data_IF_216986541064
#
_entry.id   IF_216986541064
#
_cell.length_a   1.000
_cell.length_b   1.000
_cell.length_c   1.000
_cell.angle_alpha   90.00
_cell.angle_beta   90.00
_cell.angle_gamma   90.00
#
_symmetry.space_group_name_H-M   'P 1'
#
loop_
_entity.id
_entity.type
_entity.pdbx_description
1 polymer ?
#
# COMPACT_ATOMS: atom_id res chain seq x y z
N UNK A 1 19.52 -0.89 6.71
CA UNK A 1 18.07 -0.14 6.43
C UNK A 1 16.87 0.29 8.22
N UNK A 2 16.85 1.42 8.02
CA UNK A 2 16.07 1.07 9.17
C UNK A 2 14.59 1.12 8.42
N UNK A 3 13.68 0.15 9.47
CA UNK A 3 12.24 0.45 8.85
C UNK A 3 11.24 0.70 9.74
N UNK A 4 10.54 2.08 9.32
CA UNK A 4 10.26 2.77 10.32
C UNK A 4 8.94 2.31 10.20
N UNK A 5 7.89 2.17 11.80
CA UNK A 5 6.46 1.93 12.26
C UNK A 5 6.11 3.42 12.45
N UNK A 6 4.60 4.32 12.40
CA UNK A 6 4.01 4.83 13.01
C UNK A 6 3.30 4.35 13.48
N UNK A 7 2.45 4.45 15.17
CA UNK A 7 1.80 4.17 15.73
C UNK A 7 0.75 5.41 16.12
N UNK A 8 -0.34 5.38 15.00
CA UNK A 8 -0.92 6.86 15.09
C UNK A 8 -2.20 6.42 15.42
N UNK A 9 -2.69 8.07 16.17
CA UNK A 9 -4.16 8.32 16.68
C UNK A 9 -3.70 7.74 18.25
N UNK A 10 -2.25 7.77 19.00
CA UNK A 10 -2.34 7.68 20.34
C UNK A 10 -2.95 8.82 20.94
N UNK A 11 -3.46 8.60 22.21
CA UNK A 11 -4.26 9.62 22.98
C UNK A 11 -3.21 10.54 23.64
N UNK A 12 -2.92 12.16 23.36
CA UNK A 12 -1.74 13.01 23.86
C UNK A 12 -1.26 12.77 25.47
N UNK A 13 -2.03 12.36 26.20
CA UNK A 13 -1.65 12.40 27.19
C UNK A 13 -0.76 11.03 27.49
N UNK A 14 -0.45 10.37 26.57
CA UNK A 14 -0.41 8.50 26.50
C UNK A 14 1.40 8.96 25.30
N UNK A 15 1.37 9.66 24.76
CA UNK A 15 2.32 10.27 24.06
C UNK A 15 3.82 9.51 24.44
N UNK A 16 4.22 10.77 24.98
CA UNK A 16 5.61 10.35 26.14
C UNK A 16 5.95 9.20 26.57
N UNK A 17 5.05 8.55 27.33
CA UNK A 17 5.03 6.82 27.95
C UNK A 17 4.96 6.08 26.76
N UNK A 18 4.43 6.04 25.98
CA UNK A 18 4.61 5.03 24.30
C UNK A 18 6.10 5.11 24.32
N UNK A 19 6.09 6.78 23.71
CA UNK A 19 7.93 6.67 23.38
C UNK A 19 9.00 6.10 24.48
N UNK A 20 8.85 6.46 25.44
CA UNK A 20 9.63 5.71 26.50
C UNK A 20 9.98 4.29 26.58
N UNK A 21 8.78 3.63 26.56
CA UNK A 21 8.47 2.42 26.10
C UNK A 21 8.90 1.74 25.32
N UNK A 22 9.37 2.51 23.66
CA UNK A 22 9.98 2.14 22.61
C UNK A 22 11.55 2.26 22.51
N UNK A 23 11.60 3.41 23.37
CA UNK A 23 13.43 3.71 24.13
C UNK A 23 13.69 2.70 24.55
N UNK A 24 12.56 1.98 25.59
CA UNK A 24 13.28 1.08 26.64
C UNK A 24 13.37 -0.39 25.52
N UNK A 25 12.43 -0.82 24.84
CA UNK A 25 12.56 -1.91 24.07
C UNK A 25 12.56 -2.20 22.78
N UNK A 26 13.56 -0.94 22.51
CA UNK A 26 14.19 -0.74 21.29
C UNK A 26 15.05 -1.21 20.20
N UNK A 27 16.47 -1.72 21.74
CA UNK A 27 17.33 -2.56 20.59
C UNK A 27 16.92 -4.30 20.76
N UNK A 28 15.42 -4.78 21.37
CA UNK A 28 15.26 -6.02 21.00
C UNK A 28 14.79 -6.02 19.57
N UNK A 29 14.25 -4.94 18.85
CA UNK A 29 13.49 -4.81 18.15
C UNK A 29 14.23 -4.21 16.69
N UNK A 30 15.81 -3.61 16.35
CA UNK A 30 16.37 -3.73 15.82
C UNK A 30 16.64 -4.59 14.41
N UNK A 31 16.16 -4.26 13.13
CA UNK A 31 16.42 -2.74 12.64
C UNK A 31 15.19 -1.90 12.56
N UNK A 32 14.17 -2.26 13.63
CA UNK A 32 12.81 -1.38 13.43
C UNK A 32 13.08 -0.12 14.80
N UNK A 33 12.58 1.14 13.83
CA UNK A 33 12.45 2.51 14.55
C UNK A 33 10.37 2.19 14.51
N UNK A 34 9.96 2.82 15.91
CA UNK A 34 8.90 3.24 16.24
C UNK A 34 8.68 4.48 16.53
N UNK A 35 7.42 4.95 15.99
CA UNK A 35 7.28 6.46 16.18
C UNK A 35 5.89 6.66 16.29
N UNK A 36 5.78 7.93 17.45
CA UNK A 36 4.16 7.53 17.51
C UNK A 36 3.58 9.37 16.98
N UNK A 37 2.53 9.29 16.43
CA UNK A 37 2.08 10.28 15.92
C UNK A 37 0.52 10.05 16.95
N UNK A 38 0.08 11.44 17.57
CA UNK A 38 -0.37 11.93 18.65
C UNK A 38 -1.86 12.04 17.86
N UNK A 39 -3.08 11.15 18.44
CA UNK A 39 -4.36 11.56 18.07
C UNK A 39 -4.70 13.24 18.85
N UNK A 40 -5.73 13.65 17.85
CA UNK A 40 -5.97 15.22 18.47
C UNK A 40 -6.72 15.22 20.02
N UNK A 41 -6.76 13.72 19.89
CA UNK A 41 -7.56 13.76 21.53
C UNK A 41 -6.78 13.51 22.54
N UNK A 42 -6.90 14.32 23.58
CA UNK A 42 -5.75 14.47 24.79
C UNK A 42 -5.93 12.94 25.85
N UNK A 43 -7.10 12.33 25.62
CA UNK A 43 -7.72 11.46 26.51
C UNK A 43 -8.03 10.20 25.91
N UNK A 44 -8.15 10.63 24.46
CA UNK A 44 -9.09 9.00 23.96
C UNK A 44 -7.95 9.04 22.33
N UNK A 45 -7.63 7.41 22.21
CA UNK A 45 -7.49 6.66 21.02
C UNK A 45 -8.04 7.01 20.19
N UNK A 46 -7.41 7.37 19.24
CA UNK A 46 -7.91 7.76 17.37
C UNK A 46 -7.09 8.52 16.50
N UNK A 47 -7.46 8.05 15.07
CA UNK A 47 -7.39 9.46 14.41
C UNK A 47 -8.24 9.98 13.88
N UNK A 48 -8.18 11.59 13.95
CA UNK A 48 -9.79 12.07 13.12
C UNK A 48 -9.06 12.48 11.55
N UNK A 49 -9.94 12.74 11.05
CA UNK A 49 -9.69 12.56 8.95
C UNK A 49 -9.37 14.25 8.71
N UNK A 50 -9.05 14.96 9.75
CA UNK A 50 -8.51 16.23 9.76
C UNK A 50 -6.84 15.90 10.01
N UNK A 51 -6.03 14.84 10.55
CA UNK A 51 -5.10 14.74 10.80
C UNK A 51 -3.97 13.77 9.42
N UNK A 52 -5.16 13.51 8.42
CA UNK A 52 -4.52 12.38 7.60
C UNK A 52 -3.50 13.05 6.66
N UNK A 53 -3.51 14.51 6.11
CA UNK A 53 -2.06 15.06 5.12
C UNK A 53 -1.10 15.21 6.21
N UNK A 54 -1.37 15.67 7.71
CA UNK A 54 0.50 15.46 8.02
C UNK A 54 0.15 14.15 8.29
N UNK A 55 -0.57 13.11 8.75
CA UNK A 55 0.24 11.73 9.01
C UNK A 55 1.03 11.11 7.79
N UNK A 56 0.37 11.94 6.68
CA UNK A 56 0.95 11.23 5.17
C UNK A 56 2.35 12.02 5.26
N UNK A 57 2.23 13.13 5.14
CA UNK A 57 3.76 13.74 4.96
C UNK A 57 4.60 12.91 6.35
N UNK A 58 4.23 12.86 7.53
CA UNK A 58 5.39 11.81 8.31
C UNK A 58 5.80 10.78 7.61
N UNK A 59 5.06 10.18 7.66
CA UNK A 59 4.78 8.66 6.24
C UNK A 59 5.77 8.79 5.20
N UNK A 60 5.77 9.71 4.42
CA UNK A 60 6.75 10.20 3.78
C UNK A 60 8.68 10.47 4.53
N UNK A 61 8.29 11.21 5.17
CA UNK A 61 9.41 12.21 5.82
C UNK A 61 10.63 10.65 6.54
N UNK A 62 10.07 9.65 6.62
CA UNK A 62 10.16 8.30 6.78
C UNK A 62 10.49 7.38 5.86
N UNK A 63 10.32 7.45 4.46
CA UNK A 63 10.33 6.68 3.73
C UNK A 63 9.50 5.65 3.11
N UNK A 64 8.32 6.24 3.32
CA UNK A 64 6.92 5.52 3.36
C UNK A 64 7.01 4.12 4.69
N UNK A 65 6.75 4.73 5.61
CA UNK A 65 6.79 3.86 6.96
C UNK A 65 5.23 3.52 7.18
N UNK A 66 5.47 2.17 7.52
CA UNK A 66 4.15 1.23 7.85
C UNK A 66 2.93 1.98 8.91
N UNK A 67 2.17 2.71 8.82
CA UNK A 67 1.28 2.97 9.37
C UNK A 67 0.10 1.89 10.33
N UNK A 68 0.29 2.14 11.83
CA UNK A 68 -0.06 1.36 12.81
C UNK A 68 -1.28 2.58 12.73
N UNK A 69 -2.63 2.35 13.03
CA UNK A 69 -4.25 3.38 13.31
C UNK A 69 -4.65 2.81 14.46
N UNK A 70 -4.44 3.51 15.86
CA UNK A 70 -4.97 2.42 16.80
C UNK A 70 -6.57 3.28 16.39
N UNK A 71 -7.06 2.03 17.07
CA UNK A 71 -8.93 1.91 17.21
C UNK A 71 -8.91 1.64 18.60
N UNK A 72 -9.97 2.50 19.09
CA UNK A 72 -9.98 2.79 20.56
C UNK A 72 -11.64 2.34 21.21
N UNK A 73 -12.45 1.51 20.05
CA UNK A 73 -13.45 0.89 20.90
C UNK A 73 -14.77 1.94 20.64
N UNK A 74 -14.43 3.40 20.24
CA UNK A 74 -15.81 4.02 20.14
C UNK A 74 -16.13 5.06 18.69
N UNK A 75 -16.53 5.82 19.12
CA UNK A 75 -17.06 6.37 17.42
C UNK A 75 -15.56 7.25 16.81
N UNK A 76 -14.43 6.91 17.42
CA UNK A 76 -13.10 7.21 16.73
C UNK A 76 -12.65 6.07 15.59
N UNK A 77 -13.34 4.85 16.07
CA UNK A 77 -13.16 3.65 14.95
C UNK A 77 -14.28 4.11 14.04
N UNK A 78 -15.23 4.29 13.82
CA UNK A 78 -16.11 5.20 12.62
C UNK A 78 -15.20 6.19 11.60
N UNK A 79 -14.17 7.32 12.22
CA UNK A 79 -13.65 8.10 11.54
C UNK A 79 -12.40 6.93 10.86
N UNK A 80 -11.90 6.27 12.09
CA UNK A 80 -10.66 5.37 11.70
C UNK A 80 -10.81 4.24 10.01
N UNK A 81 -12.62 3.64 10.17
CA UNK A 81 -12.60 3.38 8.90
C UNK A 81 -13.11 4.25 7.55
N UNK A 82 -13.28 5.61 8.10
CA UNK A 82 -12.87 6.38 6.70
C UNK A 82 -11.55 6.78 5.91
N UNK A 83 -10.85 6.64 7.12
CA UNK A 83 -9.42 7.11 7.04
C UNK A 83 -8.36 5.86 6.24
N UNK A 84 -8.93 4.65 6.49
CA UNK A 84 -8.10 3.81 5.69
C UNK A 84 -8.32 3.66 4.23
N UNK A 85 -9.19 3.39 3.48
CA UNK A 85 -9.26 3.73 2.16
C UNK A 85 -8.29 5.50 1.67
N UNK A 86 -8.05 6.29 2.22
CA UNK A 86 -7.25 7.35 1.86
C UNK A 86 -5.89 7.09 2.25
N UNK A 87 -5.46 5.98 2.82
CA UNK A 87 -3.87 5.79 3.51
C UNK A 87 -4.12 4.52 2.95
N UNK A 88 -4.42 3.46 2.52
CA UNK A 88 -4.33 2.05 2.41
C UNK A 88 -3.61 1.74 0.67
N UNK A 89 -4.44 2.15 -0.19
CA UNK A 89 -3.41 2.53 -1.94
C UNK A 89 -2.29 2.65 -2.06
N UNK A 90 -1.91 3.98 -0.82
CA UNK A 90 -0.43 4.16 -0.75
C UNK A 90 0.29 3.70 -0.19
N UNK A 91 0.20 3.18 1.03
CA UNK A 91 1.04 3.32 2.17
C UNK A 91 1.00 1.89 2.76
N UNK A 92 0.97 1.03 3.66
CA UNK A 92 1.24 -0.10 4.49
C UNK A 92 0.81 0.29 5.52
N UNK A 93 -0.65 -0.27 5.52
CA UNK A 93 -1.81 0.23 6.73
C UNK A 93 -2.64 -0.99 7.87
N UNK A 94 -1.90 -0.41 9.07
CA UNK A 94 -2.78 -1.59 9.84
C UNK A 94 -3.81 -1.12 11.02
N UNK A 95 -4.20 -1.69 11.41
CA UNK A 95 -5.48 -1.58 12.99
C UNK A 95 -4.57 -2.58 14.45
N UNK A 96 -4.04 -1.56 15.15
CA UNK A 96 -4.21 -2.17 16.31
C UNK A 96 -5.09 -1.38 17.25
N UNK A 97 -5.75 -2.94 18.26
CA UNK A 97 -6.84 -1.88 19.64
C UNK A 97 -5.97 -1.76 20.28
N UNK A 98 -6.92 -0.37 21.16
CA UNK A 98 -5.82 0.49 22.49
C UNK A 98 -5.48 -0.45 23.38
N UNK A 99 -6.44 -1.65 23.44
CA UNK A 99 -6.24 -2.59 24.56
C UNK A 99 -4.93 -2.76 24.63
N UNK A 100 -4.24 -3.92 23.28
CA UNK A 100 -2.40 -3.93 23.18
C UNK A 100 -1.80 -3.24 23.64
N UNK A 101 -2.04 -1.36 22.93
CA UNK A 101 -1.23 -0.43 23.86
C UNK A 101 -1.25 -0.47 25.40
N UNK A 102 -2.36 -0.83 25.89
CA UNK A 102 -2.49 -0.79 27.42
C UNK A 102 -1.22 -1.78 28.44
N UNK A 103 -1.02 -3.22 27.39
CA UNK A 103 0.05 -3.55 27.72
C UNK A 103 1.22 -3.32 27.45
N UNK A 104 1.75 -1.85 27.27
CA UNK A 104 3.09 -1.29 26.88
C UNK A 104 2.85 -0.74 28.54
N UNK A 105 1.96 -0.70 28.80
CA UNK A 105 2.29 1.00 30.39
C UNK A 105 2.10 0.37 31.44
N UNK A 106 2.10 -1.05 31.71
CA UNK A 106 2.18 -2.12 33.24
C UNK A 106 3.41 -3.02 32.92
N UNK A 107 4.44 -3.15 33.85
CA UNK A 107 5.22 -3.86 33.68
C UNK A 107 4.87 -5.65 33.66
N UNK A 108 4.06 -5.69 34.37
CA UNK A 108 3.74 -7.05 34.32
C UNK A 108 3.21 -7.28 32.76
N UNK A 109 2.55 -6.50 31.85
CA UNK A 109 2.06 -6.49 30.98
C UNK A 109 2.72 -6.20 29.78
N UNK A 110 4.17 -5.88 30.17
CA UNK A 110 5.42 -5.47 29.19
C UNK A 110 5.62 -6.34 28.12
N UNK A 111 5.45 -7.77 28.43
CA UNK A 111 6.19 -8.71 27.97
C UNK A 111 5.08 -9.65 27.30
N UNK A 112 4.20 -9.24 27.28
CA UNK A 112 3.01 -9.51 26.73
C UNK A 112 2.91 -8.99 25.20
N UNK A 113 3.50 -7.48 25.68
CA UNK A 113 3.15 -6.30 24.65
C UNK A 113 4.39 -6.63 23.79
N UNK A 114 5.57 -7.06 24.11
CA UNK A 114 6.53 -7.39 23.16
C UNK A 114 6.43 -8.25 22.23
N UNK A 115 5.88 -9.67 23.20
CA UNK A 115 5.50 -11.07 22.31
C UNK A 115 4.06 -10.36 21.10
N UNK A 116 3.45 -10.03 21.31
CA UNK A 116 2.57 -9.12 20.51
C UNK A 116 3.31 -8.25 19.46
N UNK A 117 4.07 -7.42 19.78
CA UNK A 117 4.96 -6.73 18.70
C UNK A 117 6.04 -7.75 17.91
N UNK A 118 6.25 -8.92 18.38
CA UNK A 118 7.21 -9.41 17.49
C UNK A 118 6.46 -10.34 16.45
N UNK A 119 5.07 -10.42 16.73
CA UNK A 119 4.16 -11.08 15.84
C UNK A 119 3.71 -10.28 14.66
N UNK A 120 3.88 -9.15 15.18
CA UNK A 120 3.48 -7.90 14.08
C UNK A 120 4.46 -7.68 13.33
N UNK A 121 6.09 -7.67 13.61
CA UNK A 121 7.36 -7.58 13.35
C UNK A 121 7.44 -8.58 12.18
N UNK A 122 7.31 -10.12 12.33
CA UNK A 122 7.28 -11.00 11.69
C UNK A 122 6.63 -11.16 10.67
N UNK A 123 4.87 -10.35 10.45
CA UNK A 123 4.30 -10.49 9.71
C UNK A 123 4.71 -9.12 8.49
N UNK A 124 5.64 -7.73 9.45
CA UNK A 124 5.51 -7.04 8.41
C UNK A 124 6.93 -7.24 7.83
N UNK A 125 7.79 -7.87 8.11
CA UNK A 125 9.00 -8.58 7.43
C UNK A 125 9.07 -9.36 6.72
N UNK A 126 8.15 -10.31 6.76
CA UNK A 126 7.52 -10.84 5.42
C UNK A 126 6.99 -10.22 4.47
N UNK A 127 5.93 -9.56 4.81
CA UNK A 127 5.18 -8.65 3.67
C UNK A 127 6.22 -7.40 2.56
N UNK A 128 7.28 -6.86 3.45
CA UNK A 128 8.16 -6.81 3.11
C UNK A 128 9.29 -7.22 2.15
N UNK A 129 9.40 -8.26 2.14
CA UNK A 129 10.27 -9.12 1.58
C UNK A 129 9.88 -9.72 0.27
N UNK A 130 8.57 -10.09 0.62
CA UNK A 130 7.58 -10.50 -0.33
C UNK A 130 6.54 -9.97 -1.09
N UNK A 131 6.11 -9.17 -0.22
CA UNK A 131 5.08 -8.29 -0.65
C UNK A 131 4.98 -7.20 -1.31
N UNK A 132 5.55 -6.11 -0.50
CA UNK A 132 5.68 -4.81 -1.01
C UNK A 132 6.05 -4.89 -2.42
N UNK A 133 6.13 -3.62 -3.48
CA UNK A 133 6.43 -3.42 -4.72
C UNK A 133 7.99 -3.15 -4.67
N UNK A 134 8.66 -3.76 -5.24
CA UNK A 134 9.91 -3.31 -5.46
C UNK A 134 10.87 -3.13 -6.43
N UNK A 135 9.93 -2.74 -7.78
CA UNK A 135 10.34 -2.11 -9.09
C UNK A 135 9.18 -1.75 -9.38
N UNK A 136 8.88 -0.71 -11.02
CA UNK A 136 7.97 -0.65 -11.82
C UNK A 136 7.04 -1.71 -12.58
N UNK A 137 7.94 -2.91 -12.00
CA UNK A 137 7.18 -4.27 -13.09
C UNK A 137 6.30 -4.98 -12.09
N UNK A 138 6.55 -4.86 -10.71
CA UNK A 138 5.75 -5.37 -9.79
C UNK A 138 4.50 -5.83 -10.09
N UNK A 139 3.70 -6.91 -10.32
CA UNK A 139 2.37 -7.07 -10.18
C UNK A 139 0.81 -5.93 -9.56
N UNK A 140 1.40 -5.76 -8.20
CA UNK A 140 1.07 -4.68 -7.10
C UNK A 140 0.81 -3.83 -7.65
N UNK A 141 2.14 -3.04 -9.08
CA UNK A 141 1.54 -1.85 -9.47
C UNK A 141 0.84 -1.21 -10.55
N UNK A 142 0.26 -2.62 -10.95
CA UNK A 142 -0.48 -2.25 -11.50
C UNK A 142 -1.64 -1.76 -11.51
N UNK A 143 -2.91 -1.03 -11.60
CA UNK A 143 -4.43 -0.52 -10.81
C UNK A 143 -4.68 -2.01 -10.73
N UNK A 144 -6.14 -1.80 -9.36
CA UNK A 144 -6.84 -3.01 -9.19
C UNK A 144 -7.83 -3.20 -10.58
N UNK A 145 -7.87 -2.23 -11.56
CA UNK A 145 -8.90 -2.43 -12.28
C UNK A 145 -8.33 -3.17 -13.63
N UNK A 146 -7.33 -3.56 -13.41
CA UNK A 146 -6.58 -4.75 -14.77
C UNK A 146 -6.75 -6.10 -13.88
N UNK A 147 -7.78 -6.57 -15.60
CA UNK A 147 -9.14 -7.66 -15.26
C UNK A 147 -8.14 -8.58 -15.36
N UNK A 148 -7.97 -9.86 -14.02
CA UNK A 148 -7.98 -10.73 -13.82
C UNK A 148 -8.92 -11.56 -13.90
N UNK A 149 -9.75 -12.74 -14.48
CA UNK A 149 -10.52 -13.63 -14.36
C UNK A 149 -10.16 -14.42 -13.09
N UNK A 150 -8.73 -14.75 -12.63
CA UNK A 150 -8.18 -15.74 -11.48
C UNK A 150 -7.99 -15.00 -10.18
N UNK A 151 -7.32 -13.71 -10.36
CA UNK A 151 -6.97 -12.80 -9.23
C UNK A 151 -7.88 -12.09 -9.13
N UNK A 152 -9.36 -11.69 -9.15
CA UNK A 152 -9.79 -10.75 -8.84
C UNK A 152 -9.52 -10.20 -7.40
N UNK A 153 -9.50 -10.72 -5.84
CA UNK A 153 -9.11 -10.07 -4.76
C UNK A 153 -7.40 -9.51 -4.70
N UNK A 154 -6.54 -9.84 -5.88
CA UNK A 154 -4.99 -9.70 -5.35
C UNK A 154 -4.56 -8.83 -4.33
N UNK A 155 -4.80 -7.48 -4.51
CA UNK A 155 -4.83 -5.74 -4.24
C UNK A 155 -5.30 -6.16 -2.63
N UNK A 156 -6.59 -6.60 -2.51
CA UNK A 156 -7.16 -6.59 -1.14
C UNK A 156 -6.31 -7.29 -0.44
N UNK A 157 -6.31 -8.56 -0.79
CA UNK A 157 -5.28 -9.58 0.30
C UNK A 157 -3.55 -9.22 0.18
N UNK A 158 -3.33 -8.46 -0.51
CA UNK A 158 -1.70 -7.46 -0.10
C UNK A 158 -2.05 -6.57 0.66
N UNK A 159 -3.02 -5.85 0.74
CA UNK A 159 -3.52 -5.00 2.04
C UNK A 159 -3.96 -5.72 3.20
N UNK A 160 -3.88 -6.39 3.17
CA UNK A 160 -4.81 -7.51 4.38
C UNK A 160 -3.46 -7.50 5.40
N UNK A 161 -4.08 -7.79 6.93
CA UNK A 161 -3.05 -7.61 7.84
C UNK A 161 -3.54 -8.86 9.01
N UNK A 162 -3.07 -8.67 10.28
CA UNK A 162 -2.83 -9.78 11.20
C UNK A 162 -3.18 -10.82 10.49
N UNK A 163 -2.55 -11.36 10.17
CA UNK A 163 -2.19 -13.18 9.28
C UNK A 163 -1.47 -13.36 8.65
N UNK A 164 -0.01 -13.95 8.98
CA UNK A 164 1.05 -14.37 8.11
C UNK A 164 0.88 -15.26 7.01
N UNK A 165 -0.30 -16.22 7.59
CA UNK A 165 -0.78 -17.36 6.37
C UNK A 165 -1.33 -16.98 5.23
N UNK A 166 -2.15 -15.24 5.79
CA UNK A 166 -2.63 -14.94 4.42
C UNK A 166 -1.41 -14.35 3.47
N UNK A 167 -0.99 -13.68 4.08
CA UNK A 167 0.57 -13.34 3.61
C UNK A 167 1.06 -14.35 2.56
N UNK A 168 1.37 -15.22 3.17
CA UNK A 168 2.16 -16.56 2.53
C UNK A 168 1.35 -17.10 1.44
N UNK A 169 0.03 -17.05 1.56
CA UNK A 169 -1.26 -17.31 0.29
C UNK A 169 -0.92 -15.48 -0.79
N UNK A 170 -0.84 -14.91 -0.12
CA UNK A 170 -0.58 -13.78 -1.45
C UNK A 170 0.35 -13.55 -2.43
N UNK A 171 1.57 -14.20 -1.56
CA UNK A 171 2.92 -14.26 -2.27
C UNK A 171 2.82 -15.70 -3.21
N UNK A 172 1.85 -16.48 -3.01
CA UNK A 172 1.94 -17.75 -4.09
C UNK A 172 0.58 -17.02 -5.22
N UNK A 173 -0.21 -16.01 -4.81
CA UNK A 173 -1.27 -15.64 -5.36
C UNK A 173 -0.44 -14.44 -6.94
N UNK A 174 0.78 -13.86 -6.08
CA UNK A 174 1.69 -12.78 -7.08
C UNK A 174 2.32 -13.71 -8.04
N UNK A 175 3.59 -14.47 -7.33
CA UNK A 175 3.81 -15.46 -8.85
C UNK A 175 2.86 -16.49 -9.81
N UNK A 176 1.61 -16.77 -8.98
CA UNK A 176 1.15 -17.24 -10.06
C UNK A 176 0.30 -16.32 -10.95
N UNK A 177 0.03 -14.91 -10.25
CA UNK A 177 -0.35 -14.13 -11.33
C UNK A 177 0.43 -13.68 -12.26
N UNK A 178 2.05 -13.72 -12.03
CA UNK A 178 2.56 -13.13 -12.92
C UNK A 178 3.09 -14.02 -14.03
N UNK A 179 2.74 -15.51 -13.72
CA UNK A 179 2.84 -16.91 -14.60
C UNK A 179 1.71 -16.13 -15.38
N UNK A 180 0.31 -16.44 -15.35
CA UNK A 180 -1.19 -16.12 -15.75
C UNK A 180 -0.55 -14.98 -16.49
N UNK A 181 -0.19 -13.64 -16.03
CA UNK A 181 -0.49 -12.37 -17.25
C UNK A 181 0.99 -11.63 -17.49
N UNK A 182 1.86 -11.80 -16.90
CA UNK A 182 3.19 -11.57 -18.00
C UNK A 182 3.39 -12.45 -19.06
N UNK A 183 3.83 -11.64 -20.36
CA UNK A 183 4.20 -11.63 -21.14
C UNK A 183 5.93 -11.50 -21.59
N UNK A 184 6.65 -12.07 -21.71
CA UNK A 184 8.09 -11.64 -22.54
C UNK A 184 7.89 -10.86 -23.38
N UNK A 185 8.33 -9.66 -23.70
CA UNK A 185 8.49 -8.95 -24.92
C UNK A 185 9.67 -9.68 -25.60
N UNK A 186 8.81 -9.74 -26.84
CA UNK A 186 9.92 -10.34 -28.12
C UNK A 186 11.30 -10.13 -27.98
N UNK A 187 11.68 -8.24 -27.68
CA UNK A 187 12.67 -7.88 -27.72
C UNK A 187 13.45 -7.65 -27.03
N UNK A 188 13.03 -7.91 -25.48
CA UNK A 188 13.87 -7.68 -24.55
C UNK A 188 13.16 -7.92 -22.85
N UNK A 189 14.37 -8.48 -21.88
CA UNK A 189 14.48 -8.88 -20.89
C UNK A 189 13.00 -8.31 -19.71
N UNK A 190 12.54 -7.88 -20.07
CA UNK A 190 11.20 -7.09 -19.08
C UNK A 190 9.76 -7.35 -19.62
N UNK A 191 8.99 -7.75 -18.57
CA UNK A 191 7.55 -7.80 -18.73
C UNK A 191 6.60 -6.85 -19.40
N UNK A 192 5.83 -7.44 -20.07
CA UNK A 192 4.29 -6.65 -20.52
C UNK A 192 3.27 -7.60 -19.65
N UNK A 193 2.27 -6.56 -19.18
CA UNK A 193 1.13 -7.47 -18.51
C UNK A 193 0.19 -7.59 -19.57
N UNK A 194 -0.40 -8.99 -19.47
CA UNK A 194 -1.36 -9.23 -20.41
C UNK A 194 -2.85 -9.11 -20.12
N UNK A 195 -4.27 -8.61 -20.15
CA UNK A 195 -5.32 -8.46 -19.35
C UNK A 195 -6.33 -9.79 -19.82
N UNK A 196 -7.15 -9.90 -19.24
CA UNK A 196 -7.84 -11.40 -19.11
C UNK A 196 -9.35 -10.70 -20.58
N UNK A 197 -8.70 -9.37 -21.22
CA UNK A 197 -9.80 -9.26 -22.42
C UNK A 197 -8.23 -8.27 -23.21
N UNK A 198 -7.13 -9.16 -23.31
CA UNK A 198 -6.38 -9.35 -24.14
C UNK A 198 -5.42 -7.45 -24.45
N UNK A 199 -5.80 -7.09 -23.49
CA UNK A 199 -4.55 -5.29 -23.27
C UNK A 199 -3.64 -5.76 -22.66
N UNK A 200 -2.55 -5.31 -23.81
CA UNK A 200 -1.47 -5.06 -23.09
C UNK A 200 -0.77 -4.02 -22.20
N UNK A 201 -0.41 -3.98 -20.82
CA UNK A 201 0.00 -2.75 -19.96
C UNK A 201 1.72 -2.61 -20.62
N UNK A 202 2.15 -1.98 -20.94
CA UNK A 202 3.64 -1.74 -21.22
C UNK A 202 3.81 -0.15 -20.46
N UNK A 203 5.13 -0.67 -19.33
CA UNK A 203 5.73 0.75 -18.28
C UNK A 203 6.73 1.34 -19.39
N UNK A 204 7.23 0.86 -20.89
CA UNK A 204 8.31 1.29 -20.82
C UNK A 204 8.19 2.34 -21.96
N UNK A 205 6.46 3.06 -21.90
CA UNK A 205 6.59 4.43 -22.91
C UNK A 205 7.40 5.76 -22.06
N UNK A 206 7.65 6.65 -22.93
CA UNK A 206 8.67 7.96 -22.52
C UNK A 206 7.40 8.63 -21.55
N UNK A 207 8.31 8.49 -20.05
CA UNK A 207 7.60 9.08 -18.80
C UNK A 207 6.84 10.69 -18.94
N UNK A 208 6.20 11.00 -18.70
CA UNK A 208 5.35 12.31 -18.33
C UNK A 208 4.07 12.43 -18.07
N UNK A 209 4.08 13.58 -17.04
CA UNK A 209 2.97 14.19 -16.43
C UNK A 209 3.37 13.71 -15.19
N UNK A 210 3.37 14.78 -14.27
CA UNK A 210 3.94 14.80 -12.69
C UNK A 210 2.55 13.92 -11.58
N UNK A 211 2.77 13.07 -11.12
CA UNK A 211 1.31 12.60 -10.34
C UNK A 211 1.53 13.38 -9.14
N UNK A 212 0.46 14.10 -8.41
CA UNK A 212 -0.01 14.90 -7.36
C UNK A 212 0.13 13.74 -5.73
N UNK A 213 0.67 14.34 -5.11
CA UNK A 213 1.02 13.56 -3.82
C UNK A 213 -0.39 13.01 -3.15
N UNK A 214 -0.78 12.04 -2.74
CA UNK A 214 -0.13 10.72 -2.21
C UNK A 214 0.27 10.05 -3.73
N UNK A 215 -0.36 10.17 -5.13
CA UNK A 215 -0.09 9.24 -5.69
C UNK A 215 1.34 8.98 -6.42
N UNK A 216 1.73 9.39 -5.80
CA UNK A 216 3.70 8.81 -6.34
C UNK A 216 4.08 7.79 -5.49
N UNK A 217 3.13 7.44 -4.59
CA UNK A 217 3.68 6.07 -3.76
C UNK A 217 2.35 5.34 -3.92
N UNK A 218 2.70 3.89 -4.19
CA UNK A 218 1.67 2.43 -3.67
C UNK A 218 2.40 1.60 -3.31
N UNK A 219 1.87 1.51 -1.55
CA UNK A 219 2.04 0.50 -1.40
C UNK A 219 3.46 0.18 -0.16
N UNK A 220 3.68 1.55 0.17
CA UNK A 220 4.99 1.79 0.45
C UNK A 220 6.04 1.81 -0.47
N UNK A 221 5.92 1.98 -1.72
CA UNK A 221 6.94 2.10 -2.26
C UNK A 221 7.04 3.07 -3.05
N UNK A 222 7.85 3.73 -3.19
CA UNK A 222 7.32 5.25 -4.35
C UNK A 222 7.73 5.06 -5.74
N UNK A 223 7.40 5.25 -6.13
CA UNK A 223 6.86 5.03 -7.98
C UNK A 223 7.98 6.32 -8.61
N UNK A 224 8.17 6.10 -9.49
CA UNK A 224 9.01 6.64 -10.53
C UNK A 224 8.23 8.04 -11.15
N UNK A 225 8.66 9.16 -11.06
CA UNK A 225 8.09 10.09 -11.91
C UNK A 225 7.87 9.68 -13.25
N UNK A 226 6.51 10.25 -13.66
CA UNK A 226 5.76 10.03 -14.53
C UNK A 226 5.28 8.86 -14.94
N UNK A 227 5.54 7.45 -14.03
CA UNK A 227 5.15 6.53 -14.02
C UNK A 227 3.53 5.99 -14.78
N UNK A 228 3.42 5.35 -16.04
CA UNK A 228 2.13 5.21 -16.45
C UNK A 228 2.38 3.77 -17.01
N UNK A 229 1.52 3.06 -17.83
CA UNK A 229 1.37 2.22 -18.60
C UNK A 229 0.33 2.63 -19.82
N UNK A 230 1.14 2.22 -21.44
CA UNK A 230 0.89 2.06 -22.68
C UNK A 230 -0.33 1.24 -22.31
N UNK A 231 -1.25 1.13 -22.36
CA UNK A 231 -2.09 0.21 -22.91
C UNK A 231 -2.89 0.30 -24.06
N UNK A 232 -2.48 -0.77 -25.12
CA UNK A 232 -3.22 -1.09 -25.97
C UNK A 232 -3.50 -2.41 -26.20
N UNK A 233 -3.79 -3.00 -27.12
CA UNK A 233 -4.46 -4.57 -27.57
C UNK A 233 -3.20 -5.03 -28.34
N UNK A 234 -3.16 -6.49 -27.68
CA UNK A 234 -2.24 -7.44 -28.27
C UNK A 234 -2.41 -7.50 -29.59
N UNK A 235 -4.27 -7.63 -30.18
CA UNK A 235 -4.28 -8.11 -31.45
C UNK A 235 -4.72 -6.48 -32.23
N UNK A 236 -3.95 -5.53 -31.68
CA UNK A 236 -4.34 -4.15 -32.46
C UNK A 236 -5.91 -3.44 -32.67
N UNK A 237 -6.74 -4.31 -31.79
CA UNK A 237 -8.08 -4.44 -31.87
C UNK A 237 -8.77 -2.89 -31.49
N UNK A 238 -9.73 -2.12 -31.24
CA UNK A 238 -10.10 -1.46 -31.06
C UNK A 238 -10.68 -1.86 -29.14
N UNK A 239 -10.54 -1.14 -28.49
CA UNK A 239 -11.85 -0.95 -27.09
C UNK A 239 -12.09 -0.32 -26.75
N UNK A 240 -13.53 -0.63 -25.29
CA UNK A 240 -14.10 0.49 -24.18
C UNK A 240 -12.78 0.24 -23.22
N UNK A 241 -12.53 1.49 -22.56
CA UNK A 241 -11.85 1.38 -21.44
C UNK A 241 -12.72 2.06 -20.45
N UNK A 242 -13.06 1.69 -18.98
CA UNK A 242 -13.81 2.51 -17.88
C UNK A 242 -12.86 3.15 -16.76
N UNK A 243 -12.36 4.34 -16.74
CA UNK A 243 -11.03 4.39 -15.18
C UNK A 243 -11.73 4.99 -14.34
N UNK A 244 -10.79 4.90 -13.41
CA UNK A 244 -11.13 4.99 -12.05
C UNK A 244 -11.94 6.35 -11.45
N UNK A 245 -12.23 7.58 -12.19
CA UNK A 245 -13.05 8.26 -12.20
C UNK A 245 -14.61 7.86 -13.07
N UNK A 246 -14.35 6.27 -13.50
CA UNK A 246 -15.89 6.05 -14.22
C UNK A 246 -16.06 6.60 -15.39
N UNK A 247 -14.89 7.50 -15.88
CA UNK A 247 -14.99 8.33 -17.44
C UNK A 247 -14.41 6.91 -18.95
N UNK A 248 -15.71 6.60 -19.60
CA UNK A 248 -15.08 5.83 -20.68
C UNK A 248 -14.87 6.85 -22.11
N UNK A 249 -13.24 5.62 -22.05
CA UNK A 249 -12.51 5.96 -22.94
C UNK A 249 -12.32 4.75 -23.96
N UNK A 250 -12.32 5.63 -25.51
CA UNK A 250 -12.29 4.58 -26.64
C UNK A 250 -10.69 4.61 -27.44
N UNK A 251 -10.04 3.24 -27.16
CA UNK A 251 -8.83 3.63 -27.91
C UNK A 251 -9.25 2.27 -29.61
N UNK A 252 -8.82 3.37 -30.76
CA UNK A 252 -9.21 2.63 -32.07
C UNK A 252 -7.87 1.59 -32.29
N UNK A 253 -8.16 1.15 -33.07
CA UNK A 253 -7.58 0.24 -34.10
C UNK A 253 -6.19 0.37 -35.03
N UNK A 254 -5.32 0.15 -34.20
CA UNK A 254 -3.91 0.33 -34.86
C UNK A 254 -2.27 0.44 -34.31
N UNK A 255 -1.50 -0.09 -34.30
CA UNK A 255 -0.02 -0.44 -33.81
C UNK A 255 0.51 0.93 -32.77
N UNK A 256 -0.21 2.12 -33.35
CA UNK A 256 0.76 3.42 -32.51
C UNK A 256 -0.50 3.68 -31.57
N UNK A 257 -1.76 3.30 -31.74
CA UNK A 257 -2.85 3.56 -30.70
C UNK A 257 -2.72 3.19 -29.09
N UNK A 258 -2.89 3.73 -27.81
CA UNK A 258 -2.85 3.73 -27.06
C UNK A 258 -3.21 4.25 -26.21
N UNK A 259 -3.75 3.83 -24.55
CA UNK A 259 -4.47 4.67 -23.50
C UNK A 259 -3.09 4.80 -22.75
N UNK A 260 -2.39 6.09 -21.99
CA UNK A 260 -1.50 6.65 -21.14
C UNK A 260 -2.54 6.43 -19.54
N UNK A 261 -2.32 5.19 -19.20
CA UNK A 261 -2.99 5.04 -18.14
C UNK A 261 -2.15 5.24 -16.48
N UNK A 262 -2.40 4.92 -15.66
CA UNK A 262 -1.87 5.90 -14.21
C UNK A 262 -1.61 4.15 -13.41
N UNK A 263 -0.60 4.07 -12.10
CA UNK A 263 -0.81 2.91 -11.73
C UNK A 263 -2.16 2.87 -10.72
N UNK A 264 -3.03 3.76 -10.59
CA UNK A 264 -4.18 3.77 -10.42
C UNK A 264 -5.46 3.74 -11.21
N UNK A 265 -5.00 3.58 -12.64
CA UNK A 265 -6.36 3.22 -13.32
C UNK A 265 -6.83 4.73 -13.53
N UNK A 266 -5.98 5.92 -13.53
CA UNK A 266 -6.68 7.27 -14.66
C UNK A 266 -6.00 7.10 -15.91
N UNK A 267 -7.01 7.41 -16.76
CA UNK A 267 -5.99 7.64 -18.49
C UNK A 267 -5.84 9.36 -18.09
N UNK A 268 -4.53 9.57 -18.47
CA UNK A 268 -3.93 11.14 -18.92
C UNK A 268 -3.92 11.39 -20.08
N UNK A 269 -4.00 10.40 -21.17
CA UNK A 269 -3.86 10.66 -22.41
C UNK A 269 -4.27 9.22 -23.48
N UNK A 270 -4.53 10.23 -24.55
CA UNK A 270 -4.50 8.78 -25.82
C UNK A 270 -3.78 9.60 -26.85
N UNK A 271 -2.96 8.38 -27.48
CA UNK A 271 -2.30 8.27 -28.97
C UNK A 271 -2.82 7.56 -30.16
#
# INVERSE_FOLDING_TARGET
MNHNIIIAGVAGSRVKRLQSVFVEIGCEFDPWVFTVFAGSDSKEDGLRKVQVEALLDKVVSQGGATVVGVASGTAADRELLAIEPMIRPFFRYRRIDACHLKLAYSAPSLADFKRFLADVLEEECFWQEHIKPKDQYSPLILPEMFLSKKHHGLWRMAESYNGLDNLKGVKKSLARFSDDHSRQARSNNYPVWVDSKERAWDVRGPRHGKATFPETWKYSHQLIEGLHFDVSSVNQRSFEFVDRYKKTHFKKNGPTEYLNVTPFGAVRGKK
#
